data_IF_429832883854
#
_entry.id   IF_429832883854
#
_cell.length_a   1.000
_cell.length_b   1.000
_cell.length_c   1.000
_cell.angle_alpha   90.00
_cell.angle_beta   90.00
_cell.angle_gamma   90.00
#
_symmetry.space_group_name_H-M   'P 1'
#
loop_
_entity.id
_entity.type
_entity.pdbx_description
1 polymer ?
#
# COMPACT_ATOMS: atom_id res chain seq x y z
N UNK A 1 38.10 -0.53 -13.67
CA UNK A 1 36.61 -0.30 -13.60
C UNK A 1 36.22 -0.77 -12.36
N UNK A 2 35.93 -0.32 -11.71
CA UNK A 2 35.02 -0.37 -10.41
C UNK A 2 33.93 0.30 -10.99
N UNK A 3 32.89 -0.81 -11.03
CA UNK A 3 31.62 -0.61 -11.25
C UNK A 3 30.75 -0.69 -10.03
N UNK A 4 30.18 0.55 -9.66
CA UNK A 4 29.97 0.67 -8.69
C UNK A 4 28.02 0.00 -8.83
N UNK A 5 28.23 -1.05 -7.58
CA UNK A 5 26.98 -2.35 -7.94
C UNK A 5 26.18 -1.36 -7.23
N UNK A 6 25.13 -0.83 -7.80
CA UNK A 6 23.97 0.14 -7.64
C UNK A 6 23.02 -1.14 -6.89
N UNK A 7 23.04 -1.06 -5.33
CA UNK A 7 22.15 -1.82 -4.57
C UNK A 7 20.77 -1.54 -4.83
N UNK A 8 19.88 -2.52 -5.62
CA UNK A 8 18.68 -2.69 -5.60
C UNK A 8 18.15 -2.47 -4.59
N UNK A 9 17.46 -1.22 -4.34
CA UNK A 9 16.62 -0.37 -2.37
C UNK A 9 15.09 -0.60 -3.05
N UNK A 10 14.25 -1.46 -4.35
CA UNK A 10 13.37 -2.21 -4.49
C UNK A 10 12.97 -3.54 -3.88
N UNK A 11 12.23 -3.33 -3.24
CA UNK A 11 11.67 -4.53 -1.83
C UNK A 11 10.98 -5.83 -2.52
N UNK A 12 11.02 -6.79 -2.88
CA UNK A 12 10.75 -7.65 -4.07
C UNK A 12 9.19 -8.32 -3.19
N UNK A 13 9.23 -8.51 -1.39
CA UNK A 13 8.17 -9.54 -1.07
C UNK A 13 7.04 -8.37 -0.94
N UNK A 14 7.27 -6.97 -0.74
CA UNK A 14 6.33 -5.75 -1.35
C UNK A 14 5.79 -5.58 -2.78
N UNK A 15 6.30 -6.05 -3.98
CA UNK A 15 6.09 -5.87 -5.10
C UNK A 15 5.10 -7.26 -5.43
N UNK A 16 5.33 -8.58 -4.41
CA UNK A 16 4.72 -9.85 -4.71
C UNK A 16 3.47 -9.58 -3.83
N UNK A 17 3.34 -8.87 -2.33
CA UNK A 17 2.27 -8.22 -1.74
C UNK A 17 1.33 -7.76 -2.79
N UNK A 18 1.77 -6.81 -3.77
CA UNK A 18 0.71 -5.73 -4.51
C UNK A 18 0.34 -6.60 -5.45
N UNK A 19 1.04 -7.72 -6.36
CA UNK A 19 0.17 -8.39 -6.76
C UNK A 19 -0.80 -9.27 -7.02
N UNK A 20 -0.76 -9.82 -5.45
CA UNK A 20 -1.52 -10.90 -4.79
C UNK A 20 -2.88 -9.88 -4.28
N UNK A 21 -2.41 -8.64 -3.74
CA UNK A 21 -3.59 -8.00 -3.71
C UNK A 21 -4.51 -7.82 -4.34
N UNK A 22 -3.27 -7.34 -6.04
CA UNK A 22 -4.50 -6.98 -6.93
C UNK A 22 -5.57 -8.28 -7.30
N UNK A 23 -5.45 -9.54 -7.47
CA UNK A 23 -5.91 -10.50 -7.42
C UNK A 23 -6.82 -10.74 -6.56
N UNK A 24 -6.86 -10.78 -5.41
CA UNK A 24 -7.74 -10.68 -4.62
C UNK A 24 -8.58 -9.32 -4.34
N UNK A 25 -8.46 -8.43 -4.71
CA UNK A 25 -9.20 -7.27 -4.71
C UNK A 25 -10.20 -7.70 -6.12
N UNK A 26 -9.95 -8.37 -7.09
CA UNK A 26 -10.72 -8.43 -7.84
C UNK A 26 -11.83 -9.70 -7.89
N UNK A 27 -11.19 -10.20 -7.12
CA UNK A 27 -12.59 -11.11 -6.53
C UNK A 27 -13.00 -11.04 -5.75
N UNK A 28 -12.54 -10.09 -4.76
CA UNK A 28 -13.34 -8.93 -3.51
C UNK A 28 -14.49 -8.30 -4.18
N UNK A 29 -14.01 -7.67 -4.92
CA UNK A 29 -15.25 -7.12 -5.85
C UNK A 29 -16.75 -7.51 -6.27
N UNK A 30 -15.99 -8.81 -7.42
CA UNK A 30 -17.19 -9.88 -7.57
C UNK A 30 -17.87 -10.57 -6.62
N UNK A 31 -17.32 -10.75 -5.71
CA UNK A 31 -17.78 -11.02 -4.32
C UNK A 31 -19.08 -10.00 -3.73
N UNK A 32 -18.74 -9.06 -3.79
CA UNK A 32 -19.51 -8.20 -3.03
C UNK A 32 -20.98 -7.43 -4.21
N UNK A 33 -20.33 -7.61 -5.10
CA UNK A 33 -21.05 -7.80 -6.61
C UNK A 33 -22.68 -8.15 -6.29
N UNK A 34 -22.02 -9.91 -5.94
CA UNK A 34 -23.02 -10.95 -6.41
C UNK A 34 -23.53 -10.87 -4.82
N UNK A 35 -22.87 -10.20 -3.69
CA UNK A 35 -23.74 -10.37 -2.38
C UNK A 35 -24.62 -9.89 -2.49
N UNK A 36 -24.53 -8.07 -3.25
CA UNK A 36 -25.09 -7.14 -2.99
C UNK A 36 -26.20 -7.28 -3.88
N UNK A 37 -26.45 -8.31 -5.44
CA UNK A 37 -27.51 -8.72 -5.95
C UNK A 37 -28.52 -9.57 -4.80
N UNK A 38 -27.87 -10.47 -4.08
CA UNK A 38 -28.45 -11.48 -2.98
C UNK A 38 -29.02 -10.62 -2.16
N UNK A 39 -28.64 -9.68 -1.95
CA UNK A 39 -29.40 -8.57 -0.58
C UNK A 39 -30.76 -7.79 -1.37
N UNK A 40 -30.00 -7.33 -2.40
CA UNK A 40 -31.56 -6.50 -3.30
C UNK A 40 -32.92 -7.62 -3.71
N UNK A 41 -32.48 -8.79 -3.52
CA UNK A 41 -33.48 -9.79 -3.85
C UNK A 41 -33.99 -10.18 -2.89
N UNK A 42 -33.44 -10.37 -1.72
CA UNK A 42 -34.17 -11.40 -0.46
C UNK A 42 -34.53 -10.67 0.63
N UNK A 43 -33.95 -9.51 0.88
CA UNK A 43 -34.02 -8.08 1.90
C UNK A 43 -34.36 -7.02 1.65
N UNK A 44 -35.48 -6.71 2.47
CA UNK A 44 -35.88 -5.45 2.04
C UNK A 44 -35.23 -4.37 2.29
N UNK A 45 -34.09 -4.00 1.33
CA UNK A 45 -33.07 -3.10 1.74
C UNK A 45 -33.81 -1.75 1.43
N UNK A 46 -33.20 -0.79 2.33
CA UNK A 46 -34.04 0.82 1.83
C UNK A 46 -32.88 1.07 0.85
N UNK A 47 -33.63 1.67 -0.16
CA UNK A 47 -33.15 2.24 -1.59
C UNK A 47 -31.66 3.24 -1.27
N UNK A 48 -31.73 4.03 -0.18
CA UNK A 48 -31.29 5.07 0.16
C UNK A 48 -29.87 4.72 0.45
N UNK A 49 -29.75 3.62 1.47
CA UNK A 49 -28.40 2.99 1.86
C UNK A 49 -27.50 2.10 0.88
N UNK A 50 -28.74 1.64 0.22
CA UNK A 50 -27.83 0.43 -1.26
C UNK A 50 -27.29 1.76 -2.43
N UNK A 51 -27.95 3.17 -2.42
CA UNK A 51 -27.15 3.83 -3.73
C UNK A 51 -25.86 4.23 -2.87
N UNK A 52 -25.96 4.55 -1.55
CA UNK A 52 -24.89 5.07 -0.67
C UNK A 52 -23.74 4.02 -0.79
N UNK A 53 -24.29 2.51 -0.47
CA UNK A 53 -22.95 1.68 -0.68
C UNK A 53 -22.13 0.95 -1.75
N UNK A 54 -23.28 1.50 -3.17
CA UNK A 54 -22.51 1.08 -4.35
C UNK A 54 -21.74 2.16 -4.63
N UNK A 55 -22.11 3.67 -4.23
CA UNK A 55 -21.54 4.91 -4.45
C UNK A 55 -20.19 4.40 -3.69
N UNK A 56 -20.16 4.29 -2.53
CA UNK A 56 -18.85 3.58 -1.56
C UNK A 56 -18.06 2.85 -2.29
N UNK A 57 -18.40 1.66 -3.12
CA UNK A 57 -18.05 0.72 -3.91
C UNK A 57 -17.54 0.60 -4.65
N UNK A 58 -17.58 1.80 -5.81
CA UNK A 58 -17.10 2.58 -6.80
C UNK A 58 -16.05 3.24 -6.33
N UNK A 59 -16.30 4.13 -5.46
CA UNK A 59 -15.04 4.98 -4.76
C UNK A 59 -13.91 4.22 -4.03
N UNK A 60 -14.10 2.74 -3.59
CA UNK A 60 -12.98 1.99 -2.93
C UNK A 60 -12.88 1.22 -4.33
N UNK A 61 -13.17 0.76 -5.06
CA UNK A 61 -12.17 0.64 -6.35
C UNK A 61 -11.32 1.46 -7.22
N UNK A 62 -11.79 2.69 -7.49
CA UNK A 62 -10.79 4.04 -8.10
C UNK A 62 -9.96 3.86 -6.42
N UNK A 63 -9.84 4.39 -5.59
CA UNK A 63 -9.19 4.21 -4.52
C UNK A 63 -8.02 3.62 -4.69
N UNK A 64 -8.33 1.26 -4.52
CA UNK A 64 -7.49 1.03 -5.06
C UNK A 64 -6.77 0.60 -5.70
N UNK A 65 -7.33 1.03 -7.33
CA UNK A 65 -6.65 1.03 -8.34
C UNK A 65 -5.36 2.43 -8.32
N UNK A 66 -5.74 3.08 -8.11
CA UNK A 66 -4.67 4.52 -7.68
C UNK A 66 -3.88 4.10 -6.59
N UNK A 67 -3.86 3.40 -5.11
CA UNK A 67 -2.86 3.17 -4.62
C UNK A 67 -1.99 2.02 -5.25
N UNK A 68 -2.16 0.96 -6.01
CA UNK A 68 -2.05 -0.26 -6.39
C UNK A 68 -0.89 0.41 -7.84
N UNK A 69 -1.26 1.06 -8.51
CA UNK A 69 -0.56 1.76 -9.12
C UNK A 69 0.81 2.51 -8.64
N UNK A 70 0.18 3.69 -7.73
CA UNK A 70 1.38 4.65 -7.30
C UNK A 70 2.28 3.48 -6.58
N UNK A 71 1.73 2.31 -5.86
CA UNK A 71 2.64 1.38 -5.04
C UNK A 71 3.29 0.50 -5.70
N UNK A 72 3.09 0.08 -6.99
CA UNK A 72 4.04 -0.61 -8.12
C UNK A 72 4.87 0.50 -8.55
N UNK A 73 4.80 1.20 -9.09
CA UNK A 73 5.61 2.17 -9.49
C UNK A 73 6.49 3.05 -8.37
N UNK A 74 6.14 3.33 -7.28
CA UNK A 74 7.24 4.03 -5.83
C UNK A 74 8.27 2.93 -6.10
N UNK A 75 7.70 1.03 -6.01
CA UNK A 75 8.61 0.37 -5.71
C UNK A 75 9.94 0.15 -6.92
N UNK A 76 9.07 0.34 -8.12
CA UNK A 76 9.90 -0.11 -9.08
C UNK A 76 10.71 1.27 -9.58
N UNK A 77 10.60 2.33 -8.84
CA UNK A 77 11.48 3.46 -10.03
C UNK A 77 12.37 4.24 -8.88
N UNK A 78 12.34 3.16 -7.28
CA UNK A 78 13.18 3.86 -5.94
C UNK A 78 12.44 5.15 -5.89
N UNK A 79 11.29 5.84 -5.85
CA UNK A 79 11.30 7.13 -6.25
C UNK A 79 10.67 7.07 -4.52
N UNK A 80 10.78 7.72 -3.34
CA UNK A 80 9.68 7.59 -1.83
C UNK A 80 8.46 8.23 -2.40
N UNK A 81 8.85 9.35 -3.33
CA UNK A 81 7.39 10.44 -3.57
C UNK A 81 5.88 9.19 -3.88
N UNK A 82 6.36 8.40 -4.68
CA UNK A 82 4.88 7.28 -5.66
C UNK A 82 4.48 6.49 -3.97
N UNK A 83 6.04 6.30 -3.57
CA UNK A 83 5.65 5.05 -2.58
C UNK A 83 4.99 5.74 -1.22
N UNK A 84 5.21 6.53 -0.90
CA UNK A 84 4.54 7.64 0.60
C UNK A 84 2.95 7.62 -0.36
N UNK A 85 2.66 8.52 -1.37
CA UNK A 85 1.72 8.40 -1.80
C UNK A 85 0.54 7.27 -1.57
N UNK A 86 1.07 6.20 -2.38
CA UNK A 86 0.56 4.75 -1.87
C UNK A 86 0.05 4.48 -0.20
N UNK A 87 1.16 4.80 0.31
CA UNK A 87 0.99 4.65 2.07
C UNK A 87 -0.24 6.21 2.55
N UNK A 88 0.01 7.08 1.64
CA UNK A 88 -1.21 7.89 2.12
C UNK A 88 -2.83 7.69 1.28
N UNK A 89 -2.94 7.15 0.35
CA UNK A 89 -3.64 6.79 -0.28
C UNK A 89 -4.58 5.05 0.84
N UNK A 90 -3.49 4.22 0.83
CA UNK A 90 -3.82 3.41 1.59
C UNK A 90 -4.81 3.32 2.86
N UNK A 91 -4.74 5.06 3.34
CA UNK A 91 -5.59 4.75 4.79
C UNK A 91 -7.10 5.16 4.72
N UNK A 92 -7.40 5.95 3.34
CA UNK A 92 -8.85 6.21 2.88
C UNK A 92 -9.33 4.89 3.03
N UNK A 93 -9.00 3.96 2.04
CA UNK A 93 -8.62 2.38 1.87
C UNK A 93 -9.23 1.50 2.73
N UNK A 94 -8.13 1.71 3.95
CA UNK A 94 -8.68 1.02 5.33
C UNK A 94 -9.65 1.31 5.79
N UNK A 95 -10.27 2.55 5.70
CA UNK A 95 -11.34 2.96 5.94
C UNK A 95 -12.37 2.54 5.95
N UNK A 96 -12.55 2.70 4.22
CA UNK A 96 -13.88 1.77 3.29
C UNK A 96 -13.64 0.49 4.07
N UNK A 97 -12.62 -0.41 3.87
CA UNK A 97 -12.98 -1.68 4.22
C UNK A 97 -13.62 -1.68 5.45
N UNK A 98 -13.23 -0.87 7.21
CA UNK A 98 -13.71 -1.09 7.79
C UNK A 98 -15.32 -0.58 7.86
N UNK A 99 -15.42 0.13 7.51
CA UNK A 99 -16.80 0.40 6.65
C UNK A 99 -17.56 -0.52 6.45
N UNK A 100 -17.13 -1.07 5.34
CA UNK A 100 -17.76 -3.04 4.86
C UNK A 100 -18.03 -3.85 6.05
N UNK A 101 -17.09 -3.66 6.56
CA UNK A 101 -16.73 -4.68 7.75
C UNK A 101 -17.76 -4.50 9.18
N UNK A 102 -18.29 -3.40 9.31
CA UNK A 102 -18.65 -2.78 11.31
C UNK A 102 -20.21 -1.81 10.42
N UNK A 103 -20.33 -0.95 9.38
CA UNK A 103 -20.94 0.16 9.27
C UNK A 103 -22.25 -0.40 8.40
N UNK A 104 -22.17 -1.49 7.78
CA UNK A 104 -22.71 -1.98 6.41
C UNK A 104 -24.18 -2.24 7.24
N UNK A 105 -25.33 -1.90 6.61
CA UNK A 105 -26.76 -2.02 7.33
C UNK A 105 -26.96 -3.77 7.49
N UNK A 106 -26.53 -4.91 6.46
CA UNK A 106 -26.98 -5.99 6.69
C UNK A 106 -25.56 -6.85 6.12
N UNK A 107 -24.34 -6.96 7.37
CA UNK A 107 -23.28 -7.94 7.01
C UNK A 107 -23.69 -9.30 6.89
N UNK A 108 -23.03 -9.87 6.45
CA UNK A 108 -23.00 -11.37 5.65
C UNK A 108 -21.77 -11.84 6.57
N UNK A 109 -21.74 -13.40 6.70
CA UNK A 109 -20.57 -13.89 7.25
C UNK A 109 -19.37 -13.87 6.80
N UNK A 110 -19.44 -13.80 4.86
CA UNK A 110 -18.40 -14.21 4.10
C UNK A 110 -17.42 -12.50 3.99
N UNK A 111 -18.87 -11.54 3.71
CA UNK A 111 -18.28 -9.87 3.87
C UNK A 111 -17.36 -10.05 4.80
N UNK A 112 -17.27 -10.35 6.68
CA UNK A 112 -16.60 -10.45 7.63
C UNK A 112 -15.64 -11.16 6.94
N UNK A 113 -15.19 -12.22 6.99
CA UNK A 113 -13.96 -12.79 6.12
C UNK A 113 -13.06 -12.07 4.54
N UNK A 114 -14.04 -11.81 4.00
CA UNK A 114 -13.57 -11.19 2.73
C UNK A 114 -12.66 -9.63 3.56
N UNK A 115 -13.21 -8.91 4.14
CA UNK A 115 -12.91 -7.72 4.52
C UNK A 115 -11.64 -7.78 6.18
N UNK A 116 -12.14 -8.56 6.89
CA UNK A 116 -10.83 -8.94 7.49
C UNK A 116 -9.83 -9.62 6.61
N UNK A 117 -9.17 -10.54 5.90
CA UNK A 117 -8.32 -10.88 5.12
C UNK A 117 -7.68 -9.97 4.39
N UNK A 118 -8.73 -9.07 3.88
CA UNK A 118 -8.06 -7.46 3.04
C UNK A 118 -7.73 -6.72 4.00
N UNK A 119 -7.68 -6.15 5.07
CA UNK A 119 -7.17 -5.66 6.13
C UNK A 119 -5.83 -6.20 6.73
N UNK A 120 -5.91 -7.12 6.85
CA UNK A 120 -4.66 -8.19 6.99
C UNK A 120 -3.48 -8.03 6.12
N UNK A 121 -3.81 -8.03 4.82
CA UNK A 121 -3.26 -7.91 3.43
C UNK A 121 -2.33 -5.87 3.87
N UNK A 122 -3.18 -5.16 3.62
CA UNK A 122 -3.57 -3.58 3.62
C UNK A 122 -2.34 -3.39 5.25
N UNK A 123 -2.57 -4.07 6.46
CA UNK A 123 -1.26 -4.11 7.47
C UNK A 123 -0.31 -4.40 6.98
N UNK A 124 -0.09 -5.53 6.27
CA UNK A 124 1.19 -6.27 6.06
C UNK A 124 2.19 -5.27 4.70
N UNK A 125 1.37 -4.76 3.74
CA UNK A 125 1.61 -3.82 2.95
C UNK A 125 1.97 -2.41 3.40
N UNK A 126 1.65 -2.07 4.40
CA UNK A 126 1.68 -0.65 5.41
C UNK A 126 3.22 -0.75 6.29
N UNK A 127 3.56 -2.32 6.66
CA UNK A 127 4.66 -2.19 7.44
C UNK A 127 5.69 -2.53 5.84
N UNK A 128 5.16 -3.27 5.18
CA UNK A 128 6.81 -3.40 3.83
C UNK A 128 6.99 -2.01 3.48
N UNK A 129 5.69 -1.51 3.27
CA UNK A 129 5.72 -0.18 2.26
C UNK A 129 6.93 1.06 3.63
N UNK A 130 6.75 0.99 4.66
CA UNK A 130 7.39 1.87 5.51
C UNK A 130 9.04 1.83 6.05
N UNK A 131 9.26 0.30 5.78
CA UNK A 131 10.73 -0.40 5.67
C UNK A 131 11.07 -0.18 4.85
N UNK A 132 10.44 -0.28 3.44
CA UNK A 132 11.27 0.30 1.70
C UNK A 132 11.17 1.89 1.69
N UNK A 133 10.33 2.61 2.47
CA UNK A 133 10.88 4.18 3.04
C UNK A 133 11.51 4.18 3.77
N UNK A 134 12.24 3.42 4.48
CA UNK A 134 13.13 3.93 5.52
C UNK A 134 14.37 3.85 4.76
N UNK A 135 14.48 2.62 4.12
CA UNK A 135 15.65 2.19 3.48
C UNK A 135 15.78 3.35 2.39
N UNK A 136 14.77 3.81 1.40
CA UNK A 136 15.31 4.80 0.78
C UNK A 136 15.93 5.81 1.46
N UNK A 137 14.86 6.67 2.45
CA UNK A 137 15.91 7.56 3.57
C UNK A 137 17.02 7.22 4.12
N UNK A 138 17.45 6.44 4.37
CA UNK A 138 18.85 5.95 4.60
C UNK A 138 19.89 6.03 3.52
N UNK A 139 19.59 5.22 2.50
CA UNK A 139 20.57 5.46 1.37
C UNK A 139 20.43 7.29 0.53
N UNK A 140 19.90 7.92 0.65
CA UNK A 140 20.35 9.23 0.65
C UNK A 140 20.32 10.09 1.71
N UNK A 141 20.23 10.02 2.79
CA UNK A 141 21.19 10.99 3.99
C UNK A 141 22.77 10.12 4.13
N UNK A 142 22.69 9.05 3.69
CA UNK A 142 24.65 8.58 3.68
C UNK A 142 25.39 9.02 2.30
N UNK A 143 24.13 9.17 1.17
CA UNK A 143 24.43 9.73 0.25
C UNK A 143 25.08 11.20 0.19
N UNK A 144 24.12 11.65 1.35
CA UNK A 144 24.38 13.71 1.38
C UNK A 144 24.91 13.73 2.25
N UNK A 145 26.09 12.72 3.53
CA UNK A 145 27.07 13.04 3.97
C UNK A 145 28.02 13.81 3.02
N UNK A 146 28.70 15.08 3.46
CA UNK A 146 29.92 15.58 2.87
C UNK A 146 31.30 14.80 3.75
N UNK A 147 31.69 14.71 2.70
CA UNK A 147 33.41 13.52 3.00
C UNK A 147 34.27 14.10 3.73
N UNK A 148 33.31 14.57 5.45
CA UNK A 148 34.21 15.24 6.52
C UNK A 148 35.20 13.84 6.99
N UNK A 149 34.53 12.24 6.68
CA UNK A 149 35.34 11.38 6.59
C UNK A 149 36.90 11.62 6.09
N UNK A 150 37.38 11.83 5.07
CA UNK A 150 38.22 11.80 4.33
C UNK A 150 39.21 12.85 4.32
N UNK A 151 38.57 14.00 5.15
CA UNK A 151 39.32 15.16 5.47
C UNK A 151 39.59 14.62 6.72
N UNK A 152 39.34 13.93 7.77
CA UNK A 152 39.91 13.17 9.57
C UNK A 152 40.76 12.94 8.40
N UNK A 153 40.96 11.96 8.17
CA UNK A 153 41.85 10.69 7.63
C UNK A 153 43.24 11.45 7.17
N UNK A 154 43.48 12.60 6.08
CA UNK A 154 44.26 12.78 5.62
C UNK A 154 44.67 14.01 6.44
N UNK A 155 44.13 14.52 7.20
CA UNK A 155 44.41 15.66 8.83
C UNK A 155 45.01 14.77 9.74
N UNK A 156 45.16 13.11 10.08
CA UNK A 156 46.19 12.59 10.67
C UNK A 156 47.72 12.05 10.10
N UNK A 157 47.41 12.27 9.23
CA UNK A 157 48.63 12.52 8.20
C UNK A 157 49.43 13.09 7.81
N UNK A 158 48.78 14.57 7.57
CA UNK A 158 49.37 15.96 7.82
C UNK A 158 50.29 16.21 9.06
N UNK A 159 49.72 15.56 10.48
CA UNK A 159 50.29 16.22 11.61
C UNK A 159 51.21 15.17 12.03
N UNK A 160 51.44 14.05 11.64
CA UNK A 160 52.55 12.93 11.54
C UNK A 160 54.17 13.37 10.35
N UNK A 161 55.44 14.32 11.07
CA UNK A 161 55.98 14.30 10.19
C UNK A 161 56.81 13.05 9.91
#
# INVERSE_FOLDING_TARGET
YIRAVRHTLSSTPLQILFYLNRWYFSAFILAEILMFIYKLLILPYPTDNAVLDLVLLFFFLCLEILRLFYGQKGNLCERPLYSGLSLFVLLPCSALAVYYLLLQTFVLRLELVLNAVLLCFYVLQFLLGLLSLSSFSRSDSDRNRPLRTFRRIHTHTVFFF
#
